data_IF_880123032972
#
_entry.id   IF_880123032972
#
_cell.length_a   1.000
_cell.length_b   1.000
_cell.length_c   1.000
_cell.angle_alpha   90.00
_cell.angle_beta   90.00
_cell.angle_gamma   90.00
#
_symmetry.space_group_name_H-M   'P 1'
#
loop_
_entity.id
_entity.type
_entity.pdbx_description
1 polymer ?
#
# COMPACT_ATOMS: atom_id res chain seq x y z
N UNK A 1 38.24 9.80 3.80
CA UNK A 1 37.11 10.26 2.96
C UNK A 1 35.92 9.38 4.00
N UNK A 2 35.46 10.09 4.94
CA UNK A 2 33.57 9.05 5.12
C UNK A 2 33.09 9.05 4.02
N UNK A 3 32.18 8.03 3.14
CA UNK A 3 31.21 8.25 2.44
C UNK A 3 30.19 8.73 3.15
N UNK A 4 29.58 9.69 2.95
CA UNK A 4 28.28 9.47 3.51
C UNK A 4 27.03 8.85 3.12
N UNK A 5 26.66 7.79 3.89
CA UNK A 5 25.98 6.88 3.59
C UNK A 5 24.61 7.71 3.59
N UNK A 6 24.06 8.45 2.79
CA UNK A 6 23.25 9.14 2.39
C UNK A 6 21.80 7.83 2.59
N UNK A 7 21.30 7.11 3.22
CA UNK A 7 20.00 6.18 3.18
C UNK A 7 19.12 6.54 2.12
N UNK A 8 19.08 6.27 1.03
CA UNK A 8 18.41 5.89 -0.56
C UNK A 8 17.19 6.10 0.53
N UNK A 9 16.40 6.83 0.36
CA UNK A 9 15.18 7.63 0.64
C UNK A 9 14.47 6.45 -0.61
N UNK A 10 13.45 5.43 -0.15
CA UNK A 10 13.19 4.66 -0.95
C UNK A 10 11.72 4.99 -1.26
N UNK A 11 11.72 5.51 -2.25
CA UNK A 11 10.65 6.21 -3.25
C UNK A 11 10.06 4.88 -3.65
N UNK A 12 8.43 5.38 -3.44
CA UNK A 12 7.67 4.47 -4.67
C UNK A 12 8.47 4.56 -6.27
N UNK A 13 8.18 2.89 -6.62
CA UNK A 13 8.47 3.05 -8.10
C UNK A 13 7.63 2.57 -8.84
N UNK A 14 6.57 2.25 -8.38
CA UNK A 14 5.70 1.99 -9.09
C UNK A 14 4.31 2.67 -8.31
N UNK A 15 3.14 2.45 -8.84
CA UNK A 15 1.61 2.56 -8.21
C UNK A 15 0.67 2.44 -9.45
N UNK A 16 -0.47 2.54 -8.71
CA UNK A 16 -1.89 1.68 -9.27
C UNK A 16 -2.72 2.81 -9.40
N UNK A 17 -3.29 3.31 -10.93
CA UNK A 17 -4.08 4.46 -10.69
C UNK A 17 -5.21 3.94 -10.11
N UNK A 18 -5.88 4.80 -9.45
CA UNK A 18 -7.12 5.26 -8.60
C UNK A 18 -8.33 5.74 -9.51
N UNK A 19 -7.48 6.90 -9.95
CA UNK A 19 -8.75 7.83 -10.74
C UNK A 19 -7.59 8.74 -11.75
N UNK A 20 -8.74 9.49 -12.80
CA UNK A 20 -8.12 10.39 -13.30
C UNK A 20 -8.94 11.43 -14.33
N UNK A 21 -8.20 12.85 -14.44
CA UNK A 21 -8.78 13.92 -15.24
C UNK A 21 -7.94 14.27 -16.25
N UNK A 22 -8.63 14.18 -17.66
CA UNK A 22 -7.23 14.75 -18.44
C UNK A 22 -7.10 15.86 -18.89
N UNK A 23 -8.28 17.48 -18.05
CA UNK A 23 -7.72 18.48 -17.96
C UNK A 23 -8.15 18.90 -16.48
N UNK A 24 -7.49 17.95 -15.35
CA UNK A 24 -7.02 18.31 -14.01
C UNK A 24 -6.64 19.62 -13.90
N UNK A 25 -6.81 19.96 -12.69
CA UNK A 25 -5.57 21.25 -12.07
C UNK A 25 -5.23 20.75 -10.57
N UNK A 26 -3.82 20.26 -10.43
CA UNK A 26 -3.44 19.66 -9.26
C UNK A 26 -3.79 20.46 -7.97
N UNK A 27 -4.08 19.21 -6.99
CA UNK A 27 -4.04 19.87 -5.78
C UNK A 27 -3.43 19.94 -4.86
N UNK A 28 -2.00 19.15 -5.66
CA UNK A 28 -0.67 18.88 -4.34
C UNK A 28 0.58 20.75 -4.88
N UNK A 29 0.62 20.89 -6.12
CA UNK A 29 0.92 21.91 -6.83
C UNK A 29 0.13 22.80 -7.73
N UNK A 30 0.01 23.82 -6.62
CA UNK A 30 -0.18 25.17 -7.22
C UNK A 30 -0.10 25.56 -8.47
N UNK A 31 -1.19 25.60 -9.72
CA UNK A 31 -0.64 26.15 -11.09
C UNK A 31 -0.54 24.99 -11.84
N UNK A 32 -0.25 23.89 -11.88
CA UNK A 32 -0.19 22.31 -12.71
C UNK A 32 -1.36 22.13 -13.05
N UNK A 33 -1.27 22.25 -14.59
CA UNK A 33 -2.37 21.41 -14.90
C UNK A 33 -1.90 21.01 -16.42
N UNK A 34 -2.84 19.55 -16.66
CA UNK A 34 -2.75 18.58 -17.74
C UNK A 34 -3.44 17.47 -17.00
N UNK A 35 -3.21 16.21 -17.17
CA UNK A 35 -3.83 14.57 -16.84
C UNK A 35 -3.01 15.06 -15.58
N UNK A 36 -4.16 14.50 -15.12
CA UNK A 36 -3.94 14.74 -13.31
C UNK A 36 -4.26 12.98 -12.99
N UNK A 37 -3.66 12.65 -12.22
CA UNK A 37 -3.77 11.11 -11.97
C UNK A 37 -3.40 10.76 -10.69
N UNK A 38 -5.24 10.67 -9.59
CA UNK A 38 -4.63 10.05 -8.39
C UNK A 38 -3.97 8.54 -8.34
N UNK A 39 -3.06 8.23 -7.42
CA UNK A 39 -2.79 6.41 -7.83
C UNK A 39 -2.26 6.49 -6.36
N UNK A 40 -1.71 5.08 -6.02
CA UNK A 40 -1.77 4.37 -4.72
C UNK A 40 -0.46 3.71 -5.29
N UNK A 41 0.58 4.11 -4.70
CA UNK A 41 2.28 3.64 -4.42
C UNK A 41 2.45 2.08 -4.23
N UNK A 42 2.72 1.42 -4.64
CA UNK A 42 2.97 -0.19 -4.94
C UNK A 42 3.74 -0.65 -3.23
N UNK A 43 4.60 0.24 -2.90
CA UNK A 43 5.47 -0.15 -2.01
C UNK A 43 5.20 0.18 -0.52
N UNK A 44 5.09 1.61 -0.44
CA UNK A 44 4.34 2.10 0.54
C UNK A 44 2.93 2.91 0.54
N UNK A 45 1.78 1.84 -0.04
CA UNK A 45 0.60 2.34 -0.09
C UNK A 45 0.40 3.89 0.24
N UNK A 46 1.17 4.37 -0.59
CA UNK A 46 0.75 5.88 -0.28
C UNK A 46 0.26 6.69 -1.20
N UNK A 47 -0.75 7.35 -1.04
CA UNK A 47 -1.58 8.16 -2.26
C UNK A 47 -0.82 9.20 -2.84
N UNK A 48 -0.91 9.46 -3.94
CA UNK A 48 0.22 9.50 -4.93
C UNK A 48 -0.47 11.05 -5.89
N UNK A 49 -0.35 12.12 -6.15
CA UNK A 49 -1.22 12.85 -7.28
C UNK A 49 0.22 12.76 -8.60
N UNK A 50 -0.10 12.48 -9.78
CA UNK A 50 0.76 12.20 -11.04
C UNK A 50 0.55 13.26 -11.84
N UNK A 51 1.30 13.87 -12.24
CA UNK A 51 1.58 14.32 -13.75
C UNK A 51 1.65 13.52 -15.10
N UNK A 52 0.57 13.18 -15.81
CA UNK A 52 0.95 12.43 -16.71
C UNK A 52 1.51 13.20 -18.34
N UNK A 53 1.99 12.38 -18.92
CA UNK A 53 2.24 12.91 -20.10
C UNK A 53 1.23 13.65 -21.58
N UNK A 54 1.28 14.53 -22.05
CA UNK A 54 0.48 14.77 -23.02
C UNK A 54 -0.02 13.77 -23.76
N UNK A 55 -1.14 12.97 -24.09
CA UNK A 55 -1.62 12.33 -24.81
C UNK A 55 -1.35 10.85 -24.35
N UNK A 56 -1.15 10.94 -23.21
CA UNK A 56 -1.38 9.36 -22.81
C UNK A 56 -2.63 9.02 -21.71
N UNK A 57 -3.29 7.74 -22.05
CA UNK A 57 -4.32 7.05 -21.65
C UNK A 57 -3.96 6.82 -20.30
N UNK A 58 -5.08 6.78 -19.49
CA UNK A 58 -4.67 5.64 -18.16
C UNK A 58 -6.04 4.99 -17.99
N UNK A 59 -5.83 4.03 -17.36
CA UNK A 59 -7.11 2.89 -16.73
C UNK A 59 -7.13 2.43 -15.15
N UNK A 60 -8.26 2.70 -15.09
CA UNK A 60 -8.50 2.47 -13.49
C UNK A 60 -7.78 1.04 -13.14
N UNK A 61 -7.08 1.03 -12.12
CA UNK A 61 -6.29 -0.53 -11.84
C UNK A 61 -5.07 -0.69 -12.68
N UNK A 62 -4.61 0.47 -13.35
CA UNK A 62 -3.43 0.11 -14.10
C UNK A 62 -1.68 0.46 -13.66
N UNK A 63 -0.91 -0.16 -13.34
CA UNK A 63 0.48 -0.27 -12.65
C UNK A 63 1.28 0.51 -13.52
N UNK A 64 1.39 1.61 -13.38
CA UNK A 64 2.43 2.62 -13.92
C UNK A 64 3.50 2.89 -13.19
N UNK A 65 4.93 2.90 -13.70
CA UNK A 65 6.10 3.07 -13.33
C UNK A 65 6.46 4.87 -13.10
N UNK A 66 6.30 5.34 -11.81
CA UNK A 66 6.47 6.38 -11.43
C UNK A 66 7.87 6.47 -10.65
N UNK A 67 9.25 5.72 -11.26
CA UNK A 67 10.30 5.87 -10.57
C UNK A 67 11.22 6.89 -11.40
N UNK A 68 12.53 7.56 -11.38
CA UNK A 68 13.25 8.36 -11.32
C UNK A 68 13.21 8.30 -13.20
N UNK A 69 13.84 7.37 -13.81
CA UNK A 69 14.03 7.45 -15.10
C UNK A 69 13.35 6.18 -16.07
N UNK A 70 13.20 6.75 -17.52
CA UNK A 70 12.63 5.66 -18.21
C UNK A 70 10.78 5.85 -18.02
N UNK A 71 9.94 6.91 -17.59
CA UNK A 71 8.92 7.18 -17.37
C UNK A 71 8.34 6.86 -18.69
N UNK A 72 7.34 6.50 -18.78
CA UNK A 72 6.08 6.02 -20.43
C UNK A 72 5.18 7.04 -20.73
N UNK A 73 4.66 6.98 -19.58
CA UNK A 73 3.15 7.53 -19.47
C UNK A 73 3.05 8.73 -18.17
N UNK A 74 4.59 8.49 -17.29
CA UNK A 74 4.44 9.82 -16.39
C UNK A 74 5.30 11.16 -16.49
N UNK A 75 4.63 12.11 -16.48
CA UNK A 75 5.34 13.29 -16.79
C UNK A 75 6.24 13.64 -15.14
N UNK A 76 5.69 13.30 -13.79
CA UNK A 76 6.42 13.98 -12.57
C UNK A 76 5.20 13.04 -11.49
N UNK A 77 5.64 12.54 -10.02
CA UNK A 77 4.72 12.82 -8.97
C UNK A 77 4.76 14.11 -8.70
N UNK A 78 3.65 14.45 -8.44
CA UNK A 78 3.25 16.34 -8.12
C UNK A 78 3.15 16.13 -6.44
N UNK A 79 3.13 14.66 -6.06
CA UNK A 79 2.81 15.14 -4.73
C UNK A 79 2.04 13.99 -3.57
N UNK A 80 2.22 13.78 -2.25
CA UNK A 80 1.44 12.78 -1.52
C UNK A 80 0.04 13.48 -1.33
N UNK A 81 -1.24 12.80 -1.54
CA UNK A 81 -2.41 13.29 -1.31
C UNK A 81 -3.14 12.51 0.42
N UNK A 82 -3.75 13.65 0.71
CA UNK A 82 -4.81 12.89 2.15
C UNK A 82 -5.69 11.98 1.55
N UNK A 83 -6.43 10.67 1.87
CA UNK A 83 -7.41 10.05 1.44
C UNK A 83 -8.31 10.88 1.55
N UNK A 84 -9.15 12.45 2.24
CA UNK A 84 -9.81 12.99 2.40
C UNK A 84 -9.64 14.25 1.42
N UNK A 85 -8.94 13.86 0.49
CA UNK A 85 -8.80 15.06 -0.48
C UNK A 85 -8.80 14.23 -1.69
N UNK A 86 -8.92 13.18 -1.70
CA UNK A 86 -9.07 12.55 -3.45
C UNK A 86 -10.75 12.05 -3.36
N UNK A 87 -10.92 12.12 -4.62
CA UNK A 87 -12.35 11.89 -5.57
C UNK A 87 -12.97 10.66 -4.69
N UNK A 88 -14.66 10.59 -4.50
CA UNK A 88 -15.17 9.42 -4.04
C UNK A 88 -14.87 8.64 -4.90
N UNK A 89 -14.61 8.73 -6.53
CA UNK A 89 -14.36 7.94 -7.55
C UNK A 89 -12.85 7.17 -7.03
N UNK A 90 -12.08 7.71 -6.74
CA UNK A 90 -10.96 7.46 -6.33
C UNK A 90 -10.78 6.25 -5.12
N UNK A 91 -12.17 7.19 -4.15
CA UNK A 91 -12.16 5.98 -2.96
C UNK A 91 -12.47 4.61 -2.94
N UNK A 92 -13.82 4.75 -3.89
CA UNK A 92 -14.26 3.44 -4.62
C UNK A 92 -13.81 2.37 -4.87
N UNK A 93 -12.43 2.59 -5.63
CA UNK A 93 -11.59 1.74 -6.14
C UNK A 93 -10.24 1.24 -5.46
N UNK A 94 -9.98 1.87 -4.55
CA UNK A 94 -8.91 1.64 -3.23
C UNK A 94 -9.04 0.08 -3.19
N UNK A 95 -10.25 -0.25 -2.39
CA UNK A 95 -9.87 -1.59 -1.90
C UNK A 95 -10.14 -2.89 -2.79
N UNK A 96 -10.09 -2.55 -4.17
CA UNK A 96 -9.70 -3.77 -5.77
C UNK A 96 -8.61 -3.18 -5.58
N UNK A 97 -8.18 -1.98 -5.36
CA UNK A 97 -6.39 -1.65 -5.67
C UNK A 97 -5.90 -2.72 -4.68
N UNK A 98 -5.89 -2.09 -3.45
CA UNK A 98 -5.12 -3.10 -2.57
C UNK A 98 -5.25 -4.36 -2.53
N UNK A 99 -6.09 -5.15 -2.66
CA UNK A 99 -6.64 -6.62 -2.68
C UNK A 99 -5.60 -7.08 -3.87
N UNK A 100 -5.72 -5.97 -4.99
CA UNK A 100 -4.98 -6.62 -6.37
C UNK A 100 -3.27 -6.74 -5.33
N UNK A 101 -2.71 -5.46 -4.93
CA UNK A 101 -1.69 -5.04 -4.65
C UNK A 101 -1.06 -6.33 -3.79
N UNK A 102 -2.01 -6.59 -2.87
CA UNK A 102 -1.58 -7.95 -1.64
C UNK A 102 -1.11 -8.97 -2.43
N UNK A 103 -2.12 -9.32 -3.68
CA UNK A 103 -2.34 -10.20 -4.36
C UNK A 103 -0.82 -10.85 -5.11
N UNK A 104 -0.55 -9.54 -5.61
CA UNK A 104 0.50 -9.24 -6.58
C UNK A 104 2.15 -9.45 -5.83
N UNK A 105 2.02 -9.22 -4.56
CA UNK A 105 2.55 -9.27 -3.78
C UNK A 105 3.26 -9.45 -2.49
N UNK A 106 2.59 -10.78 -2.62
CA UNK A 106 2.31 -12.29 -1.49
C UNK A 106 3.15 -12.32 -0.43
N UNK A 107 4.65 -12.20 -1.13
CA UNK A 107 5.83 -12.72 -0.34
C UNK A 107 5.44 -11.45 0.41
N UNK A 108 5.89 -9.99 0.42
CA UNK A 108 5.76 -9.14 1.14
C UNK A 108 5.14 -9.03 2.44
N UNK A 109 3.36 -9.67 2.11
CA UNK A 109 2.84 -9.28 3.43
C UNK A 109 3.07 -10.59 4.13
N UNK A 110 3.07 -12.04 3.50
CA UNK A 110 3.37 -13.48 4.31
C UNK A 110 4.96 -13.04 5.20
N UNK A 111 5.65 -12.28 4.40
CA UNK A 111 7.01 -12.21 5.07
C UNK A 111 6.64 -11.05 6.56
N UNK A 112 5.62 -10.27 6.10
CA UNK A 112 5.66 -9.35 7.83
C UNK A 112 4.61 -10.36 8.54
N UNK A 113 3.68 -11.06 8.13
CA UNK A 113 2.90 -11.99 9.00
C UNK A 113 4.30 -12.93 9.80
N UNK A 114 5.06 -13.41 9.09
CA UNK A 114 6.32 -14.20 9.99
C UNK A 114 7.04 -13.14 10.18
N UNK A 115 7.30 -11.98 10.44
CA UNK A 115 8.34 -11.62 10.94
C UNK A 115 7.35 -10.38 12.08
N UNK A 116 6.32 -10.39 12.28
CA UNK A 116 5.69 -9.38 13.12
C UNK A 116 5.96 -9.82 14.51
N UNK A 117 6.04 -8.67 15.02
CA UNK A 117 6.57 -8.36 16.61
C UNK A 117 5.72 -8.11 17.91
N UNK A 118 5.97 -8.07 19.24
CA UNK A 118 5.07 -7.45 20.03
C UNK A 118 5.41 -5.85 19.97
N UNK A 119 4.40 -5.36 20.01
CA UNK A 119 4.51 -3.79 19.73
C UNK A 119 4.79 -3.02 21.55
N UNK A 120 4.57 -3.89 22.26
CA UNK A 120 4.55 -3.70 23.85
C UNK A 120 3.83 -4.91 24.37
N UNK A 121 4.84 -4.82 25.41
CA UNK A 121 4.14 -6.06 26.88
C UNK A 121 3.21 -6.94 26.25
N UNK A 122 2.29 -5.89 26.19
CA UNK A 122 0.62 -6.19 26.22
C UNK A 122 -0.11 -6.33 25.38
N UNK A 123 0.58 -5.89 24.07
CA UNK A 123 -0.03 -5.41 22.61
C UNK A 123 1.01 -6.33 21.61
N UNK A 124 0.24 -7.30 20.13
CA UNK A 124 1.38 -8.29 19.39
C UNK A 124 0.50 -7.00 18.21
N UNK A 125 1.46 -6.50 17.59
CA UNK A 125 1.16 -6.03 15.99
C UNK A 125 -0.01 -6.85 15.29
N UNK A 126 0.44 -8.46 15.10
CA UNK A 126 -0.58 -8.53 14.77
C UNK A 126 -2.41 -8.46 14.95
N UNK A 127 -2.02 -8.65 16.46
CA UNK A 127 -3.90 -8.13 16.97
C UNK A 127 -4.56 -6.29 16.30
N UNK A 128 -3.30 -6.07 15.73
CA UNK A 128 -3.96 -4.56 14.76
C UNK A 128 -4.40 -5.16 13.42
N UNK A 129 -4.51 -5.73 13.14
CA UNK A 129 -5.01 -6.53 11.71
C UNK A 129 -6.92 -6.85 12.50
N UNK A 130 -7.52 -6.76 11.82
CA UNK A 130 -8.90 -6.62 12.04
C UNK A 130 -9.17 -8.27 11.75
N UNK A 131 -9.71 -8.51 12.92
CA UNK A 131 -9.98 -10.52 12.62
C UNK A 131 -8.87 -11.06 13.46
N UNK A 132 -7.90 -10.67 14.01
CA UNK A 132 -6.62 -11.39 14.27
C UNK A 132 -7.23 -10.64 15.79
N UNK A 133 -7.76 -11.56 16.71
CA UNK A 133 -8.04 -11.52 17.98
C UNK A 133 -6.44 -12.46 18.77
N UNK A 134 -6.50 -12.81 20.07
CA UNK A 134 -5.49 -13.12 20.35
C UNK A 134 -5.33 -14.72 20.79
N UNK A 135 -6.55 -15.19 20.23
CA UNK A 135 -6.49 -16.75 19.65
C UNK A 135 -5.59 -16.87 18.46
N UNK A 136 -6.13 -16.28 17.81
CA UNK A 136 -5.43 -16.50 16.17
C UNK A 136 -3.93 -15.68 15.85
N UNK A 137 -3.71 -14.79 16.19
CA UNK A 137 -2.37 -14.16 16.86
C UNK A 137 -1.58 -15.25 17.82
N UNK A 138 -1.75 -16.22 18.86
CA UNK A 138 -1.07 -17.29 18.94
C UNK A 138 -1.14 -18.01 18.33
N UNK A 139 -1.83 -18.81 17.41
CA UNK A 139 -1.98 -20.21 16.91
C UNK A 139 -0.97 -19.51 15.51
N UNK A 140 -0.97 -18.13 15.03
CA UNK A 140 0.13 -17.62 13.91
C UNK A 140 1.53 -17.60 14.29
N UNK A 141 1.38 -17.17 15.49
CA UNK A 141 3.06 -16.96 16.64
C UNK A 141 3.45 -19.08 16.51
N UNK A 142 2.55 -19.54 17.10
CA UNK A 142 2.72 -21.55 17.25
C UNK A 142 2.95 -21.92 15.78
N UNK A 143 2.40 -21.99 14.78
CA UNK A 143 2.94 -21.65 13.57
C UNK A 143 3.97 -21.28 12.94
N UNK A 144 4.56 -20.23 12.83
CA UNK A 144 5.57 -20.12 12.11
C UNK A 144 6.72 -20.04 13.07
N UNK A 145 6.54 -20.53 14.16
CA UNK A 145 8.15 -21.00 15.15
C UNK A 145 7.70 -22.14 14.86
N UNK A 146 7.39 -23.03 13.86
CA UNK A 146 7.48 -24.68 13.56
C UNK A 146 7.91 -24.21 11.91
N UNK A 147 7.66 -23.47 11.28
CA UNK A 147 8.54 -23.12 9.81
C UNK A 147 7.77 -21.74 9.04
N UNK A 148 8.96 -20.57 8.57
CA UNK A 148 7.72 -19.78 7.94
C UNK A 148 6.57 -19.92 7.12
N UNK A 149 5.42 -19.03 7.22
CA UNK A 149 4.41 -19.55 6.41
C UNK A 149 5.16 -19.02 4.91
N UNK A 150 4.84 -20.11 3.69
CA UNK A 150 4.73 -19.75 2.33
C UNK A 150 4.38 -18.34 1.31
N UNK A 151 2.94 -18.99 2.17
CA UNK A 151 1.48 -18.01 0.61
C UNK A 151 0.93 -17.90 1.56
N UNK A 152 -0.41 -17.53 1.36
CA UNK A 152 -1.14 -16.92 1.92
C UNK A 152 -2.70 -18.23 1.98
N UNK A 153 -2.20 -19.22 1.51
CA UNK A 153 -2.81 -20.69 1.14
C UNK A 153 -2.14 -21.09 2.56
N UNK A 154 -1.27 -21.09 2.83
CA UNK A 154 -0.36 -21.92 3.60
C UNK A 154 -0.81 -21.51 4.79
N UNK A 155 -0.76 -19.76 5.60
CA UNK A 155 -1.52 -19.59 6.44
C UNK A 155 -3.04 -20.06 6.76
N UNK A 156 -3.75 -19.18 5.71
CA UNK A 156 -5.48 -20.36 6.14
C UNK A 156 -5.04 -21.44 6.16
N UNK A 157 -4.36 -22.66 6.26
CA UNK A 157 -4.68 -24.14 5.75
C UNK A 157 -3.94 -24.45 7.29
N UNK A 158 -3.07 -24.03 7.96
CA UNK A 158 -1.75 -24.43 9.27
C UNK A 158 -2.81 -23.36 10.09
N UNK A 159 -3.25 -22.45 10.14
CA UNK A 159 -4.01 -21.32 10.75
C UNK A 159 -5.74 -21.22 11.47
N UNK A 160 -6.19 -22.01 10.35
CA UNK A 160 -7.97 -22.12 10.12
C UNK A 160 -7.90 -20.60 9.98
N UNK A 161 -7.06 -19.41 9.38
CA UNK A 161 -7.89 -17.94 9.26
C UNK A 161 -8.21 -17.95 7.59
N UNK A 162 -9.56 -17.99 8.07
CA UNK A 162 -9.99 -18.10 6.61
C UNK A 162 -10.03 -16.12 5.99
N UNK A 163 -9.87 -16.31 4.75
CA UNK A 163 -9.14 -14.83 4.16
C UNK A 163 -8.05 -13.83 4.46
N UNK A 164 -6.76 -14.09 4.78
CA UNK A 164 -6.14 -13.31 5.33
C UNK A 164 -5.72 -12.12 4.43
N UNK A 165 -5.88 -12.03 2.83
CA UNK A 165 -5.89 -10.64 1.95
C UNK A 165 -6.97 -10.19 2.68
N UNK A 166 -8.15 -10.28 3.18
CA UNK A 166 -9.47 -9.95 3.40
C UNK A 166 -8.76 -8.78 4.62
N UNK A 167 -8.12 -9.71 5.08
CA UNK A 167 -7.75 -9.19 7.00
C UNK A 167 -6.89 -8.02 6.73
N UNK A 168 -6.02 -8.44 5.78
CA UNK A 168 -4.76 -7.33 5.76
C UNK A 168 -5.56 -6.18 4.75
N UNK A 169 -6.43 -6.86 3.77
CA UNK A 169 -6.89 -5.17 3.05
C UNK A 169 -7.78 -4.43 4.35
N UNK A 170 -8.57 -4.78 4.81
CA UNK A 170 -9.40 -3.96 5.80
C UNK A 170 -7.86 -3.32 6.24
N UNK A 171 -6.88 -3.72 7.11
CA UNK A 171 -5.92 -3.28 7.88
C UNK A 171 -5.76 -1.86 7.05
N UNK A 172 -5.13 -2.10 5.66
CA UNK A 172 -4.60 -1.04 4.75
C UNK A 172 -5.46 -0.08 4.76
N UNK A 173 -6.79 -0.46 4.71
CA UNK A 173 -7.86 0.59 4.04
C UNK A 173 -7.97 1.09 5.18
N UNK A 174 -7.94 0.95 6.80
CA UNK A 174 -7.99 1.82 7.80
C UNK A 174 -6.91 2.68 8.32
N UNK A 175 -5.53 2.63 7.77
CA UNK A 175 -4.34 3.09 7.88
C UNK A 175 -4.38 3.98 6.34
N UNK A 176 -4.66 3.61 5.58
CA UNK A 176 -5.00 5.19 4.31
C UNK A 176 -6.07 6.12 4.82
N UNK A 177 -6.70 6.10 5.55
CA UNK A 177 -7.99 6.11 5.63
C UNK A 177 -7.53 7.19 6.84
N UNK A 178 -6.35 6.69 7.80
CA UNK A 178 -6.37 7.71 8.97
C UNK A 178 -7.27 7.09 10.33
N UNK A 179 -8.05 6.20 10.52
CA UNK A 179 -8.39 5.39 11.61
C UNK A 179 -7.44 5.57 12.41
N UNK A 180 -6.62 4.76 11.86
CA UNK A 180 -5.13 4.13 12.85
C UNK A 180 -4.84 5.24 13.66
N UNK A 181 -4.24 4.49 14.48
CA UNK A 181 -2.79 5.95 15.68
C UNK A 181 -1.62 5.04 14.85
N UNK A 182 -1.34 3.91 14.61
CA UNK A 182 -0.34 3.62 14.29
C UNK A 182 -0.52 2.62 12.88
N UNK A 183 0.83 2.83 11.92
CA UNK A 183 0.57 2.11 10.56
C UNK A 183 1.81 1.00 10.56
N UNK A 184 0.56 0.19 9.99
CA UNK A 184 2.08 -0.94 9.92
C UNK A 184 2.40 -1.34 8.29
N UNK A 185 1.52 -1.08 7.67
CA UNK A 185 1.89 -1.48 6.38
C UNK A 185 2.10 0.13 5.19
N UNK A 186 1.63 0.64 5.65
CA UNK A 186 1.27 2.35 5.06
C UNK A 186 2.18 3.22 5.49
N UNK A 187 3.20 3.58 4.88
CA UNK A 187 4.44 4.73 4.85
C UNK A 187 4.07 5.91 4.27
N UNK A 188 3.56 7.15 5.43
CA UNK A 188 3.31 8.54 4.90
C UNK A 188 4.68 9.29 4.90
#
# INVERSE_FOLDING_TARGET
MEGIHTQLRKFEEYAYVLDFKSRGRSSTVRGRIGIIVTAIGEDRLTLLEILGLENSTFDVGERIYIGKEGRTKVQSVLGKIDYTKISDSAQSEIPGVVESIIIKNEKRFVDYLNNAQSLTPRIHTLELIPGIGKTYMHIIIQEREKKPFESFSDIENRTKLKEPIKHISKRILEEISGETRMNLFVKR
#
